data_IF_097078842486
#
_entry.id   IF_097078842486
#
_cell.length_a   1.000
_cell.length_b   1.000
_cell.length_c   1.000
_cell.angle_alpha   90.00
_cell.angle_beta   90.00
_cell.angle_gamma   90.00
#
_symmetry.space_group_name_H-M   'P 1'
#
loop_
_entity.id
_entity.type
_entity.pdbx_description
1 polymer ?
#
# COMPACT_ATOMS: atom_id res chain seq x y z
N UNK A 1 -9.39 4.73 -9.13
CA UNK A 1 -10.93 5.65 -9.43
C UNK A 1 -10.56 6.71 -10.73
N UNK A 2 -12.00 6.59 -11.38
CA UNK A 2 -12.22 7.46 -12.81
C UNK A 2 -12.80 8.56 -11.91
N UNK A 3 -12.52 9.71 -12.35
CA UNK A 3 -12.74 10.77 -12.02
C UNK A 3 -13.96 11.36 -12.84
N UNK A 4 -15.50 10.81 -12.30
CA UNK A 4 -16.48 11.24 -13.24
C UNK A 4 -16.67 12.81 -12.87
N UNK A 5 -17.00 13.47 -13.86
CA UNK A 5 -17.26 14.87 -13.82
C UNK A 5 -18.65 15.26 -13.33
N UNK A 6 -18.82 15.53 -12.34
CA UNK A 6 -20.56 15.70 -11.59
C UNK A 6 -20.92 16.42 -12.49
N UNK A 7 -20.47 17.54 -13.39
CA UNK A 7 -21.54 18.21 -14.13
C UNK A 7 -20.37 18.38 -15.83
N UNK A 8 -20.95 18.04 -16.82
CA UNK A 8 -20.65 18.16 -17.82
C UNK A 8 -19.95 19.38 -18.45
N UNK A 9 -19.32 19.38 -19.45
CA UNK A 9 -18.86 20.95 -19.98
C UNK A 9 -20.06 21.75 -20.40
N UNK A 10 -20.88 21.07 -20.79
CA UNK A 10 -22.32 21.73 -21.97
C UNK A 10 -23.19 22.22 -21.29
N UNK A 11 -23.74 21.68 -19.92
CA UNK A 11 -24.29 21.81 -18.84
C UNK A 11 -23.85 22.85 -17.67
N UNK A 12 -22.60 23.37 -17.64
CA UNK A 12 -21.87 24.39 -17.00
C UNK A 12 -22.33 25.57 -17.71
N UNK A 13 -21.80 25.44 -19.27
CA UNK A 13 -21.63 26.29 -20.51
C UNK A 13 -23.31 27.05 -20.68
N UNK A 14 -24.43 26.02 -20.53
CA UNK A 14 -25.89 26.53 -20.56
C UNK A 14 -25.97 27.33 -19.14
N UNK A 15 -25.94 27.27 -17.96
CA UNK A 15 -26.02 27.82 -16.80
C UNK A 15 -25.03 29.24 -16.73
N UNK A 16 -24.18 29.33 -17.74
CA UNK A 16 -23.36 30.57 -17.56
C UNK A 16 -23.76 31.49 -18.88
N UNK A 17 -24.26 31.00 -19.98
CA UNK A 17 -24.69 31.40 -20.77
C UNK A 17 -26.20 32.13 -20.17
N UNK A 18 -27.22 31.42 -19.31
CA UNK A 18 -28.67 32.20 -18.98
C UNK A 18 -27.79 32.76 -17.59
N UNK A 19 -26.89 32.97 -16.87
CA UNK A 19 -26.18 33.68 -15.90
C UNK A 19 -26.19 35.24 -16.69
N UNK A 20 -25.40 35.21 -17.78
CA UNK A 20 -24.43 36.53 -18.36
C UNK A 20 -26.02 37.15 -19.30
N UNK A 21 -26.81 36.36 -19.48
CA UNK A 21 -28.32 37.14 -20.08
C UNK A 21 -29.65 37.25 -19.19
N UNK A 22 -28.85 37.28 -17.52
CA UNK A 22 -29.86 37.43 -16.67
C UNK A 22 -29.34 38.65 -16.06
N UNK A 23 -30.08 39.74 -15.22
CA UNK A 23 -29.40 40.45 -14.12
C UNK A 23 -29.54 40.01 -12.42
N UNK A 24 -29.52 38.87 -12.47
CA UNK A 24 -29.44 38.01 -11.20
C UNK A 24 -28.01 38.24 -10.66
N UNK A 25 -27.77 38.34 -8.74
CA UNK A 25 -26.90 38.26 -8.24
C UNK A 25 -26.07 36.56 -8.77
N UNK A 26 -24.84 36.35 -8.54
CA UNK A 26 -24.38 35.21 -8.69
C UNK A 26 -24.72 34.05 -7.61
N UNK A 27 -24.78 34.96 -6.18
CA UNK A 27 -25.40 33.83 -5.31
C UNK A 27 -27.11 33.84 -5.77
N UNK A 28 -27.92 34.70 -5.88
CA UNK A 28 -29.52 34.11 -6.15
C UNK A 28 -29.09 33.17 -7.42
N UNK A 29 -28.34 33.69 -8.37
CA UNK A 29 -28.82 32.91 -9.51
C UNK A 29 -27.92 30.90 -9.07
N UNK A 30 -26.87 30.96 -8.24
CA UNK A 30 -26.52 30.16 -7.73
C UNK A 30 -27.33 29.13 -6.79
N UNK A 31 -28.33 29.79 -5.79
CA UNK A 31 -29.00 29.03 -5.48
C UNK A 31 -30.15 28.59 -6.01
N UNK A 32 -30.27 29.39 -6.26
CA UNK A 32 -31.93 28.94 -7.39
C UNK A 32 -31.25 27.13 -8.30
N UNK A 33 -30.63 27.21 -8.70
CA UNK A 33 -29.62 26.05 -9.77
C UNK A 33 -29.14 25.48 -8.65
N UNK A 34 -29.43 25.13 -7.35
CA UNK A 34 -29.19 24.00 -6.74
C UNK A 34 -27.20 24.31 -6.44
N UNK A 35 -26.75 25.44 -6.72
CA UNK A 35 -25.41 25.47 -6.69
C UNK A 35 -24.72 26.25 -5.76
N UNK A 36 -23.58 25.64 -4.69
CA UNK A 36 -22.79 26.74 -4.45
C UNK A 36 -22.64 27.61 -5.00
N UNK A 37 -22.52 29.05 -4.22
CA UNK A 37 -22.01 29.97 -4.57
C UNK A 37 -20.88 30.51 -5.32
N UNK A 38 -19.55 29.61 -4.94
CA UNK A 38 -18.22 29.16 -5.06
C UNK A 38 -18.09 28.37 -6.21
N UNK A 39 -18.93 27.82 -6.40
CA UNK A 39 -18.87 26.77 -7.63
C UNK A 39 -18.91 27.62 -8.87
N UNK A 40 -20.42 27.78 -8.61
CA UNK A 40 -20.69 28.75 -10.07
C UNK A 40 -19.40 29.80 -10.14
N UNK A 41 -19.37 30.68 -9.50
CA UNK A 41 -18.38 31.54 -9.25
C UNK A 41 -16.90 31.37 -10.12
N UNK A 42 -16.53 29.88 -9.09
CA UNK A 42 -15.07 29.16 -10.09
C UNK A 42 -15.69 29.06 -11.65
N UNK A 43 -16.58 28.50 -11.88
CA UNK A 43 -16.87 28.59 -13.62
C UNK A 43 -17.08 29.55 -14.42
N UNK A 44 -17.84 30.88 -13.64
CA UNK A 44 -17.58 32.07 -14.66
C UNK A 44 -16.09 32.29 -14.63
N UNK A 45 -15.38 32.09 -13.64
CA UNK A 45 -13.81 32.79 -13.66
C UNK A 45 -13.09 32.34 -15.17
N UNK A 46 -13.16 30.73 -15.21
CA UNK A 46 -12.86 30.06 -16.04
C UNK A 46 -13.33 30.18 -17.31
N UNK A 47 -14.46 30.37 -17.22
CA UNK A 47 -15.10 30.72 -18.88
C UNK A 47 -14.91 31.94 -19.34
N UNK A 48 -14.55 33.00 -18.65
CA UNK A 48 -14.05 34.05 -18.74
C UNK A 48 -12.52 34.48 -19.24
N UNK A 49 -11.97 33.52 -18.87
CA UNK A 49 -10.44 33.05 -19.32
C UNK A 49 -10.38 32.42 -20.65
N UNK A 50 -10.96 30.88 -20.55
CA UNK A 50 -10.91 29.79 -21.17
C UNK A 50 -12.28 29.84 -22.39
N UNK A 51 -13.23 30.34 -22.01
CA UNK A 51 -14.36 29.99 -22.43
C UNK A 51 -15.08 29.05 -22.40
N UNK A 52 -15.60 28.38 -23.02
CA UNK A 52 -15.68 26.96 -22.96
C UNK A 52 -14.87 25.72 -22.70
N UNK A 53 -13.70 25.46 -23.26
CA UNK A 53 -12.22 25.14 -22.84
C UNK A 53 -12.14 24.79 -21.39
N UNK A 54 -12.02 26.39 -21.04
CA UNK A 54 -11.81 26.21 -19.32
C UNK A 54 -12.81 25.45 -18.35
N UNK A 55 -14.83 24.90 -18.68
CA UNK A 55 -15.48 24.39 -18.50
C UNK A 55 -15.08 23.10 -18.50
N UNK A 56 -14.49 22.08 -19.35
CA UNK A 56 -13.82 20.85 -19.77
C UNK A 56 -13.34 20.42 -18.83
N UNK A 57 -13.93 19.18 -17.96
CA UNK A 57 -12.54 18.88 -17.08
C UNK A 57 -11.64 17.85 -17.38
N UNK A 58 -10.76 18.04 -17.73
CA UNK A 58 -9.30 17.16 -17.75
C UNK A 58 -10.02 15.61 -17.66
N UNK A 59 -9.88 14.93 -18.11
CA UNK A 59 -10.38 12.76 -17.63
C UNK A 59 -8.83 12.55 -16.87
N UNK A 60 -7.48 13.09 -17.25
CA UNK A 60 -6.68 12.53 -16.58
C UNK A 60 -5.41 13.67 -16.43
N UNK A 61 -4.64 13.51 -14.96
CA UNK A 61 -3.94 14.37 -14.39
C UNK A 61 -2.80 14.49 -15.43
N UNK A 62 -2.20 15.85 -15.62
CA UNK A 62 -0.62 16.06 -16.56
C UNK A 62 0.33 15.10 -15.95
N UNK A 63 0.61 14.50 -16.94
CA UNK A 63 1.53 13.38 -16.76
C UNK A 63 3.03 14.25 -17.26
N UNK A 64 3.92 14.43 -15.84
CA UNK A 64 5.17 14.61 -16.20
C UNK A 64 6.77 13.64 -16.04
N UNK A 65 7.31 13.50 -16.65
CA UNK A 65 8.34 12.85 -16.89
C UNK A 65 8.95 12.60 -16.00
N UNK A 66 10.09 11.71 -14.98
CA UNK A 66 11.07 11.39 -14.56
C UNK A 66 11.97 12.55 -14.62
N UNK A 67 12.81 12.52 -15.51
CA UNK A 67 13.58 13.77 -15.81
C UNK A 67 13.44 15.01 -15.34
N UNK A 68 11.78 15.34 -16.21
CA UNK A 68 11.57 16.64 -15.81
C UNK A 68 11.30 16.87 -14.41
N UNK A 69 10.54 15.84 -13.57
CA UNK A 69 10.67 16.25 -12.03
C UNK A 69 12.08 16.22 -11.69
N UNK A 70 12.89 15.94 -11.98
CA UNK A 70 14.14 15.83 -11.37
C UNK A 70 15.17 16.98 -11.92
N UNK A 71 15.22 17.45 -12.95
CA UNK A 71 15.53 18.96 -13.65
C UNK A 71 14.77 20.74 -12.33
N UNK A 72 13.45 20.04 -12.35
CA UNK A 72 12.55 21.23 -11.46
C UNK A 72 12.99 20.85 -9.96
N UNK A 73 13.13 19.95 -9.40
CA UNK A 73 13.21 19.31 -8.06
C UNK A 73 15.40 20.38 -7.79
N UNK A 74 15.96 19.17 -8.72
CA UNK A 74 17.27 20.16 -8.55
C UNK A 74 17.20 21.53 -8.23
N UNK A 75 16.89 22.50 -9.86
CA UNK A 75 16.98 24.02 -9.39
C UNK A 75 16.18 24.75 -8.72
N UNK A 76 15.30 24.27 -8.16
CA UNK A 76 14.98 24.25 -6.48
C UNK A 76 15.46 24.38 -5.39
N UNK A 77 16.74 22.96 -5.67
CA UNK A 77 17.75 22.99 -4.55
C UNK A 77 18.75 23.82 -4.64
N UNK A 78 18.91 24.39 -6.09
CA UNK A 78 20.02 25.46 -6.25
C UNK A 78 19.69 26.70 -5.77
N UNK A 79 18.37 27.06 -5.16
CA UNK A 79 18.16 28.37 -4.84
C UNK A 79 16.74 28.76 -5.24
N UNK A 80 16.37 28.81 -6.58
CA UNK A 80 15.33 28.78 -7.30
C UNK A 80 13.75 28.80 -6.66
N UNK A 81 13.24 30.13 -6.21
CA UNK A 81 11.81 30.41 -5.92
C UNK A 81 10.89 29.04 -6.54
N UNK A 82 9.81 28.46 -5.59
CA UNK A 82 8.68 27.52 -6.17
C UNK A 82 8.14 28.85 -7.56
N UNK A 83 7.98 29.59 -7.41
CA UNK A 83 6.95 31.13 -8.47
C UNK A 83 7.93 31.10 -9.26
N UNK A 84 9.01 31.06 -9.14
CA UNK A 84 10.03 31.61 -10.51
C UNK A 84 9.73 30.34 -11.41
N UNK A 85 10.13 29.07 -10.80
CA UNK A 85 10.01 27.58 -11.08
C UNK A 85 8.52 27.50 -11.84
N UNK A 86 7.39 28.04 -11.33
CA UNK A 86 6.03 27.76 -11.66
C UNK A 86 5.89 28.40 -12.96
N UNK A 87 6.54 29.70 -12.92
CA UNK A 87 6.49 30.63 -14.15
C UNK A 87 7.22 30.67 -15.18
N UNK A 88 8.69 29.92 -15.37
CA UNK A 88 9.60 29.03 -15.97
C UNK A 88 8.80 28.24 -16.75
N UNK A 89 8.34 27.24 -16.31
CA UNK A 89 8.04 26.01 -16.79
C UNK A 89 6.42 25.58 -17.05
N UNK A 90 6.09 26.71 -16.75
CA UNK A 90 4.48 26.69 -16.99
C UNK A 90 3.62 26.20 -16.20
N UNK A 91 4.24 25.67 -15.21
CA UNK A 91 3.75 24.65 -14.19
C UNK A 91 1.97 25.40 -13.50
N UNK A 92 1.58 24.27 -12.86
CA UNK A 92 -0.25 24.62 -12.31
C UNK A 92 -0.23 25.10 -11.27
N UNK A 93 0.57 24.87 -10.04
CA UNK A 93 0.40 24.99 -9.08
C UNK A 93 2.05 24.80 -8.31
N UNK A 94 2.24 25.75 -7.30
CA UNK A 94 3.75 25.68 -6.20
C UNK A 94 3.30 24.49 -5.42
N UNK A 95 2.19 23.80 -5.36
CA UNK A 95 1.86 22.61 -4.37
C UNK A 95 2.25 21.74 -4.85
N UNK A 96 2.37 21.34 -6.27
CA UNK A 96 3.00 20.55 -7.64
C UNK A 96 4.65 20.24 -7.17
N UNK A 97 5.13 21.34 -7.44
CA UNK A 97 6.52 21.37 -6.78
C UNK A 97 6.73 21.07 -5.95
N UNK A 98 6.30 21.38 -4.50
CA UNK A 98 6.82 20.86 -3.38
C UNK A 98 6.14 19.64 -3.33
N UNK A 99 5.25 18.74 -3.63
CA UNK A 99 5.06 17.68 -3.85
C UNK A 99 6.19 17.26 -4.39
N UNK A 100 7.11 17.22 -5.55
CA UNK A 100 8.01 16.62 -5.94
C UNK A 100 9.79 16.61 -5.05
N UNK A 101 9.44 17.90 -4.75
CA UNK A 101 10.78 18.06 -3.65
C UNK A 101 10.66 17.16 -2.46
N UNK A 102 9.41 17.08 -2.16
CA UNK A 102 9.06 16.16 -0.67
C UNK A 102 9.67 14.49 -1.27
N UNK A 103 9.17 14.14 -2.41
CA UNK A 103 9.03 12.74 -2.70
C UNK A 103 10.69 12.48 -3.38
N UNK A 104 11.31 13.81 -3.76
CA UNK A 104 12.71 13.40 -3.65
C UNK A 104 13.70 13.17 -2.18
N UNK A 105 13.07 14.33 -1.47
CA UNK A 105 13.97 14.18 -0.14
C UNK A 105 13.49 12.77 0.38
N UNK A 106 12.53 12.47 0.49
CA UNK A 106 11.95 10.51 0.95
C UNK A 106 12.79 10.11 0.44
N UNK A 107 12.87 10.00 -0.88
CA UNK A 107 13.69 8.81 -1.51
C UNK A 107 15.04 8.96 -1.08
N UNK A 108 15.25 10.23 -0.77
CA UNK A 108 17.57 10.67 -0.86
C UNK A 108 17.29 10.13 0.67
N UNK A 109 16.75 10.25 1.76
CA UNK A 109 16.61 10.08 2.96
C UNK A 109 16.32 8.29 3.04
N UNK A 110 15.51 7.72 2.05
CA UNK A 110 15.62 6.08 2.19
C UNK A 110 16.49 5.26 1.56
N UNK A 111 17.40 6.39 0.77
CA UNK A 111 19.04 5.66 0.29
C UNK A 111 19.74 5.78 1.25
N UNK A 112 19.98 7.13 1.86
CA UNK A 112 21.15 7.22 3.39
C UNK A 112 20.70 6.38 4.11
N UNK A 113 19.62 5.61 4.55
CA UNK A 113 19.50 5.24 5.67
C UNK A 113 20.08 3.84 5.35
N UNK A 114 21.07 3.34 5.56
CA UNK A 114 21.41 1.66 5.31
C UNK A 114 19.95 1.27 6.03
N UNK A 115 19.56 0.30 4.85
CA UNK A 115 18.47 -0.51 5.38
C UNK A 115 18.78 -1.36 5.97
N UNK A 116 18.89 -1.47 7.46
CA UNK A 116 18.55 -2.48 8.57
C UNK A 116 18.13 -3.91 8.05
N UNK A 117 18.76 -4.71 6.85
CA UNK A 117 18.25 -5.59 6.68
C UNK A 117 19.29 -6.68 7.80
N UNK A 118 18.29 -7.04 8.43
CA UNK A 118 19.11 -7.74 9.68
C UNK A 118 20.31 -8.70 9.18
N UNK A 119 21.35 -8.56 9.42
CA UNK A 119 21.96 -9.24 8.58
C UNK A 119 22.26 -10.85 8.94
N UNK A 120 21.81 -11.62 8.46
CA UNK A 120 21.35 -13.12 8.62
C UNK A 120 22.93 -13.17 8.63
N UNK A 121 23.56 -13.05 7.94
CA UNK A 121 25.42 -13.64 7.57
C UNK A 121 25.59 -13.42 9.21
N UNK A 122 25.47 -12.68 10.23
CA UNK A 122 26.52 -13.09 11.60
C UNK A 122 25.78 -14.11 12.00
N UNK A 123 25.09 -14.91 11.69
CA UNK A 123 24.52 -16.53 12.50
C UNK A 123 24.98 -17.49 12.16
N UNK A 124 26.83 -17.82 12.88
CA UNK A 124 27.32 -19.02 13.05
C UNK A 124 26.08 -20.18 12.79
N UNK A 125 26.60 -21.48 12.38
CA UNK A 125 25.80 -22.29 12.58
C UNK A 125 25.84 -22.89 13.82
N UNK A 126 24.79 -23.20 14.48
CA UNK A 126 24.93 -23.79 16.02
C UNK A 126 24.53 -25.16 15.86
N UNK A 127 24.96 -26.26 16.57
CA UNK A 127 24.22 -27.66 16.58
C UNK A 127 23.00 -27.57 17.90
N UNK A 128 21.92 -28.27 17.74
CA UNK A 128 21.02 -28.32 18.93
C UNK A 128 21.97 -29.00 20.18
N UNK A 129 23.22 -29.44 20.31
CA UNK A 129 24.03 -29.63 21.25
C UNK A 129 24.62 -28.22 22.23
N UNK A 130 24.96 -27.28 21.15
CA UNK A 130 25.33 -25.85 21.44
C UNK A 130 24.44 -24.97 22.36
N UNK A 131 23.66 -25.38 21.08
CA UNK A 131 21.99 -24.64 21.46
C UNK A 131 21.75 -24.78 22.83
N UNK A 132 21.60 -26.02 23.66
CA UNK A 132 21.32 -27.02 24.63
C UNK A 132 22.24 -26.69 25.82
N UNK A 133 23.75 -26.63 25.21
CA UNK A 133 24.89 -26.20 26.14
C UNK A 133 24.47 -24.87 26.91
N UNK A 134 24.31 -24.24 25.67
CA UNK A 134 24.70 -22.35 26.14
C UNK A 134 23.01 -21.90 27.01
N UNK A 135 22.21 -22.66 26.41
CA UNK A 135 20.88 -22.22 27.58
C UNK A 135 21.13 -22.51 28.54
N UNK A 136 21.23 -24.07 28.73
CA UNK A 136 22.19 -24.53 30.40
C UNK A 136 23.00 -23.55 31.20
N UNK A 137 23.76 -23.56 30.36
CA UNK A 137 24.80 -22.61 31.50
C UNK A 137 24.68 -20.95 31.64
N UNK A 138 23.66 -20.55 30.69
CA UNK A 138 22.19 -20.04 31.39
C UNK A 138 21.58 -19.59 32.05
N UNK A 139 21.00 -20.99 32.48
CA UNK A 139 19.86 -21.28 33.33
C UNK A 139 20.62 -21.95 34.65
N UNK A 140 22.06 -22.23 34.54
CA UNK A 140 22.72 -22.52 35.97
C UNK A 140 23.56 -21.66 36.65
N UNK A 141 23.13 -20.05 35.61
CA UNK A 141 23.85 -18.82 36.33
C UNK A 141 25.36 -18.66 36.05
N UNK A 142 26.03 -20.22 35.11
CA UNK A 142 27.50 -19.11 35.19
C UNK A 142 27.86 -18.34 33.98
N UNK A 143 26.56 -17.98 33.54
CA UNK A 143 26.63 -17.04 32.06
C UNK A 143 25.33 -15.95 31.93
N UNK A 144 25.88 -14.64 31.97
CA UNK A 144 24.42 -13.78 31.71
C UNK A 144 24.08 -13.92 30.13
N UNK A 145 22.80 -13.55 30.00
CA UNK A 145 22.34 -14.36 28.63
C UNK A 145 23.48 -13.01 27.09
N UNK A 146 23.97 -11.66 27.64
CA UNK A 146 24.80 -11.38 27.07
C UNK A 146 26.44 -11.66 27.04
N UNK A 147 26.74 -12.12 27.84
CA UNK A 147 28.18 -12.85 28.09
C UNK A 147 27.93 -13.84 27.62
N UNK A 148 26.87 -14.92 27.88
CA UNK A 148 26.85 -16.28 26.83
C UNK A 148 26.62 -15.59 25.21
N UNK A 149 26.29 -14.78 25.06
CA UNK A 149 26.20 -14.34 23.35
C UNK A 149 27.44 -14.19 23.31
N UNK A 150 28.41 -13.47 23.46
CA UNK A 150 29.45 -13.13 23.36
C UNK A 150 30.03 -13.83 23.23
N UNK A 151 30.76 -15.08 24.33
CA UNK A 151 31.97 -16.05 24.66
C UNK A 151 31.14 -16.94 23.37
N UNK A 152 29.62 -17.08 23.04
CA UNK A 152 29.50 -18.22 21.42
C UNK A 152 29.47 -17.72 20.26
N UNK A 153 29.61 -16.22 20.51
CA UNK A 153 29.76 -15.23 18.79
C UNK A 153 28.17 -16.08 18.35
N UNK A 154 27.41 -15.56 19.47
CA UNK A 154 25.63 -15.69 18.61
C UNK A 154 24.94 -14.66 19.21
N UNK A 155 24.14 -14.26 18.94
CA UNK A 155 23.08 -13.21 18.97
C UNK A 155 22.49 -13.04 20.58
N UNK A 156 22.49 -12.20 21.39
CA UNK A 156 21.36 -12.11 22.53
C UNK A 156 20.32 -13.07 21.88
N UNK A 157 19.24 -12.38 21.22
CA UNK A 157 17.91 -12.85 20.78
C UNK A 157 18.01 -14.42 20.58
N UNK A 158 19.00 -15.20 19.96
CA UNK A 158 19.03 -16.46 19.84
C UNK A 158 19.39 -17.54 21.24
N UNK A 159 20.30 -16.99 22.20
CA UNK A 159 20.38 -17.44 22.87
C UNK A 159 19.32 -16.95 24.25
N UNK A 160 18.44 -15.75 23.97
CA UNK A 160 16.64 -15.57 25.18
C UNK A 160 16.11 -16.69 24.21
N UNK A 161 15.94 -16.51 23.48
CA UNK A 161 14.61 -17.71 22.43
C UNK A 161 15.40 -19.37 23.00
N UNK A 162 16.66 -19.97 23.34
CA UNK A 162 17.18 -21.23 23.40
C UNK A 162 16.28 -21.50 24.60
N UNK A 163 16.81 -20.66 25.80
CA UNK A 163 16.64 -20.04 27.00
C UNK A 163 15.11 -20.78 27.36
N UNK A 164 14.43 -20.03 26.89
CA UNK A 164 12.79 -20.31 26.87
C UNK A 164 12.46 -21.20 26.70
N UNK A 165 12.89 -22.11 25.17
CA UNK A 165 12.91 -22.87 24.95
C UNK A 165 12.49 -24.66 26.08
N UNK A 166 14.36 -24.15 26.44
CA UNK A 166 14.45 -25.50 26.92
C UNK A 166 14.06 -25.94 28.48
N UNK A 167 13.27 -23.68 28.80
CA UNK A 167 12.46 -24.45 30.04
C UNK A 167 11.03 -24.77 29.97
N UNK A 168 10.75 -24.54 28.63
CA UNK A 168 8.97 -24.97 28.25
C UNK A 168 9.13 -25.98 27.58
N UNK A 169 10.15 -27.20 27.31
CA UNK A 169 9.88 -28.56 26.28
C UNK A 169 11.09 -29.08 26.24
N UNK A 170 12.33 -28.46 27.57
CA UNK A 170 13.15 -29.35 27.33
C UNK A 170 14.37 -29.48 25.85
N UNK A 171 15.56 -30.38 26.21
CA UNK A 171 16.34 -30.28 24.83
C UNK A 171 15.78 -30.72 23.49
N UNK A 172 15.08 -31.48 23.31
CA UNK A 172 13.91 -31.29 22.11
C UNK A 172 13.19 -30.18 21.87
N UNK A 173 12.55 -29.54 22.38
CA UNK A 173 12.23 -28.38 21.42
C UNK A 173 13.68 -27.33 21.22
N UNK A 174 14.71 -27.71 21.20
CA UNK A 174 15.78 -26.98 20.28
C UNK A 174 16.39 -27.42 19.12
N UNK A 175 15.31 -28.56 18.77
CA UNK A 175 15.64 -29.40 17.53
C UNK A 175 15.11 -28.11 15.98
N UNK A 176 15.94 -28.02 15.25
CA UNK A 176 15.73 -27.36 14.21
C UNK A 176 14.63 -27.98 13.14
N UNK A 177 13.29 -27.94 13.01
CA UNK A 177 12.20 -28.16 12.44
C UNK A 177 12.20 -27.30 11.74
N UNK A 178 12.92 -26.30 11.15
CA UNK A 178 12.29 -25.56 10.36
C UNK A 178 12.06 -25.85 8.60
N UNK A 179 11.38 -26.15 8.13
CA UNK A 179 10.98 -26.78 6.31
C UNK A 179 11.04 -28.20 6.63
N UNK A 180 10.79 -28.94 7.75
CA UNK A 180 10.04 -30.36 8.27
C UNK A 180 8.97 -30.49 8.60
N UNK A 181 8.16 -30.75 7.94
CA UNK A 181 6.71 -31.71 8.63
C UNK A 181 6.97 -32.21 9.39
N UNK A 182 5.72 -32.19 10.88
CA UNK A 182 5.90 -32.89 11.76
C UNK A 182 5.40 -34.18 11.39
N UNK A 183 6.11 -35.18 12.34
CA UNK A 183 5.97 -36.63 12.07
C UNK A 183 4.77 -37.25 11.93
N UNK A 184 4.01 -38.15 11.52
CA UNK A 184 2.61 -38.37 11.17
C UNK A 184 2.10 -38.92 12.51
N UNK A 185 3.10 -39.69 13.20
CA UNK A 185 2.93 -40.11 14.64
C UNK A 185 2.73 -39.14 15.69
N UNK A 186 3.42 -37.78 15.07
CA UNK A 186 2.97 -36.70 16.49
C UNK A 186 1.42 -35.78 16.04
N UNK A 187 0.77 -36.01 15.33
CA UNK A 187 -0.37 -35.17 14.65
C UNK A 187 -1.49 -35.75 15.72
N UNK A 188 -2.01 -34.43 16.20
CA UNK A 188 -3.46 -34.59 17.17
C UNK A 188 -4.06 -35.21 16.31
N UNK A 189 -5.51 -36.03 16.55
CA UNK A 189 -6.29 -36.12 16.40
C UNK A 189 -7.58 -35.29 15.70
N UNK A 190 -6.82 -33.86 16.30
CA UNK A 190 -7.55 -32.55 16.25
C UNK A 190 -6.50 -32.61 14.54
N UNK A 191 -5.53 -32.17 14.34
CA UNK A 191 -5.12 -31.89 13.07
C UNK A 191 -4.79 -32.59 11.89
N UNK A 192 -5.59 -33.95 12.18
CA UNK A 192 -5.91 -34.62 11.11
C UNK A 192 -7.23 -34.36 10.52
N UNK A 193 -7.85 -33.80 11.97
CA UNK A 193 -9.80 -33.39 11.33
C UNK A 193 -9.77 -31.98 10.92
N UNK A 194 -8.43 -31.21 11.24
CA UNK A 194 -8.48 -29.82 10.28
C UNK A 194 -8.20 -30.23 8.81
N UNK A 195 -7.23 -31.14 8.63
CA UNK A 195 -6.51 -31.24 6.85
C UNK A 195 -7.82 -32.05 6.32
N UNK A 196 -8.56 -33.19 6.72
CA UNK A 196 -9.75 -33.45 6.51
C UNK A 196 -10.81 -32.32 5.91
N UNK A 197 -11.13 -31.23 7.30
CA UNK A 197 -12.01 -30.23 7.33
C UNK A 197 -11.70 -29.29 5.92
N UNK A 198 -9.84 -29.03 5.90
CA UNK A 198 -9.79 -28.34 4.57
C UNK A 198 -9.82 -28.92 2.91
N UNK A 199 -9.52 -29.88 3.14
CA UNK A 199 -10.03 -30.99 2.04
C UNK A 199 -11.43 -30.57 1.08
N UNK A 200 -12.26 -30.80 2.39
CA UNK A 200 -14.03 -31.39 2.34
C UNK A 200 -14.26 -29.63 1.82
N UNK A 201 -13.40 -29.02 3.01
CA UNK A 201 -14.09 -27.76 2.30
C UNK A 201 -13.77 -27.05 0.58
N UNK A 202 -12.66 -27.54 0.06
CA UNK A 202 -12.10 -27.53 -0.70
C UNK A 202 -13.12 -28.70 -2.01
N UNK A 203 -13.38 -29.73 -1.74
CA UNK A 203 -14.46 -29.92 -2.36
C UNK A 203 -15.70 -29.66 -2.72
N UNK A 204 -16.34 -28.98 -1.61
CA UNK A 204 -17.86 -28.16 -1.27
C UNK A 204 -17.26 -27.23 -2.62
N UNK A 205 -16.29 -26.28 -2.47
CA UNK A 205 -16.69 -25.32 -3.19
C UNK A 205 -15.99 -25.48 -4.82
N UNK A 206 -15.70 -26.82 -4.79
CA UNK A 206 -15.20 -27.66 -6.76
C UNK A 206 -16.76 -27.67 -7.05
N UNK A 207 -17.76 -28.65 -6.37
CA UNK A 207 -18.89 -29.16 -6.77
C UNK A 207 -19.90 -27.76 -7.06
N UNK A 208 -20.21 -26.53 -5.88
CA UNK A 208 -20.54 -25.53 -6.16
C UNK A 208 -20.13 -24.45 -7.13
N UNK A 209 -19.37 -24.65 -7.60
CA UNK A 209 -18.45 -24.26 -8.79
C UNK A 209 -18.91 -25.10 -10.71
N UNK A 210 -19.18 -26.13 -9.87
CA UNK A 210 -19.72 -26.95 -11.10
C UNK A 210 -21.09 -26.76 -11.17
N UNK A 211 -21.82 -26.96 -9.72
CA UNK A 211 -23.32 -27.12 -9.89
C UNK A 211 -24.02 -25.09 -10.70
N UNK A 212 -23.31 -24.30 -10.01
CA UNK A 212 -22.88 -22.92 -11.09
C UNK A 212 -22.85 -23.43 -12.18
N UNK A 213 -22.21 -23.70 -12.93
CA UNK A 213 -21.92 -24.00 -14.38
C UNK A 213 -22.73 -24.75 -15.28
N UNK A 214 -23.23 -25.86 -14.66
CA UNK A 214 -24.41 -26.80 -14.88
C UNK A 214 -26.03 -26.27 -15.10
N UNK A 215 -26.01 -25.16 -13.71
CA UNK A 215 -26.97 -24.02 -13.76
C UNK A 215 -26.99 -23.18 -14.97
N UNK A 216 -25.86 -22.88 -15.63
CA UNK A 216 -25.81 -22.05 -16.51
C UNK A 216 -26.26 -22.07 -17.94
N UNK A 217 -25.29 -23.53 -18.56
CA UNK A 217 -25.46 -24.35 -19.95
C UNK A 217 -27.23 -24.55 -19.55
N UNK A 218 -27.91 -24.90 -18.47
CA UNK A 218 -29.33 -25.14 -18.60
C UNK A 218 -29.86 -23.69 -18.98
N UNK A 219 -29.42 -22.75 -18.73
CA UNK A 219 -30.27 -21.83 -18.58
C UNK A 219 -29.96 -21.20 -20.36
N UNK A 220 -28.47 -21.35 -20.75
CA UNK A 220 -28.68 -21.22 -22.31
C UNK A 220 -29.42 -22.00 -23.17
N UNK A 221 -29.17 -23.24 -23.02
CA UNK A 221 -29.91 -24.26 -23.36
C UNK A 221 -31.33 -24.01 -23.98
N UNK A 222 -32.00 -23.46 -22.84
CA UNK A 222 -33.48 -22.63 -22.64
C UNK A 222 -33.48 -21.53 -23.31
N UNK A 223 -32.96 -20.78 -23.59
CA UNK A 223 -32.85 -19.57 -24.34
C UNK A 223 -32.41 -19.91 -25.62
N UNK A 224 -31.94 -20.75 -26.09
CA UNK A 224 -31.92 -21.69 -27.83
C UNK A 224 -32.92 -22.27 -28.08
N UNK A 225 -33.99 -22.75 -27.19
CA UNK A 225 -34.93 -23.64 -27.29
C UNK A 225 -36.57 -22.75 -27.42
N UNK A 226 -36.29 -21.46 -27.76
CA UNK A 226 -37.29 -20.31 -27.79
C UNK A 226 -37.47 -19.61 -28.80
#
# INVERSE_FOLDING_TARGET
MSRKPTYSAEFKADLVLEYLSSTESVRGFAHRNHLSEWTFQKWLDKWRVHGLSGLITKESNTSYSKEFKRTVVTEHLSGKSLRVLMAEYKLQSTSLISSWVRQYNKAKNMAEKPTRKRDRTLARKTTQNERVKIAQQVIDGVYGYQEAADAYNVTYQMVYGWVRKLKAGGPEALVDRRGKAKAVAEQSAEDKLKQENRELRKRVRELEVAEALLKKIREIQRREDR
#
